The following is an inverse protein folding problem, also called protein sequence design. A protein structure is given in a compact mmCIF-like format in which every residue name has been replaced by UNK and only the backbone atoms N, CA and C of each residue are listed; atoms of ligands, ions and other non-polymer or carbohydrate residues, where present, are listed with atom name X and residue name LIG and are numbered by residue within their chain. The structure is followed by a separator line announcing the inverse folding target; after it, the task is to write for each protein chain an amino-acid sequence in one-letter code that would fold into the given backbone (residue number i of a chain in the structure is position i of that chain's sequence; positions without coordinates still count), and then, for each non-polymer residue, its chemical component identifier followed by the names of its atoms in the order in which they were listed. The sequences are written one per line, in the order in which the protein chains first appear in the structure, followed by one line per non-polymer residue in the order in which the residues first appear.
data_IF_527656682452
#
_entry.id   IF_527656682452
#
_cell.length_a   1.000
_cell.length_b   1.000
_cell.length_c   1.000
_cell.angle_alpha   90.00
_cell.angle_beta   90.00
_cell.angle_gamma   90.00
#
_symmetry.space_group_name_H-M   'P 1'
#
loop_
_entity.id
_entity.type
_entity.pdbx_description
1 polymer ?
#
# COMPACT_ATOMS: atom_id res chain seq x y z
N UNK A 1 -10.65 8.23 10.98
CA UNK A 1 -11.41 9.93 11.17
C UNK A 1 -10.42 10.64 11.92
N UNK A 2 -9.40 11.13 12.97
CA UNK A 2 -8.81 11.53 13.41
C UNK A 2 -7.65 12.41 13.09
N UNK A 3 -7.07 12.26 12.03
CA UNK A 3 -5.72 12.88 11.09
C UNK A 3 -6.44 13.47 10.02
N UNK A 4 -7.84 13.55 9.19
CA UNK A 4 -7.84 14.54 8.22
C UNK A 4 -8.38 15.90 8.42
N UNK A 5 -9.12 15.91 9.84
CA UNK A 5 -10.09 17.14 10.19
C UNK A 5 -8.82 18.42 10.58
N UNK A 6 -7.47 17.86 11.12
CA UNK A 6 -7.12 19.45 11.22
C UNK A 6 -6.05 19.36 10.36
N UNK A 7 -5.98 18.83 9.39
CA UNK A 7 -5.02 19.31 8.31
C UNK A 7 -6.12 19.98 7.08
N UNK A 8 -7.31 19.23 6.94
CA UNK A 8 -8.24 19.74 5.88
C UNK A 8 -9.11 21.18 6.79
N UNK A 9 -9.40 21.07 7.65
CA UNK A 9 -10.38 22.18 8.51
C UNK A 9 -9.53 23.20 8.72
N UNK A 10 -8.33 22.82 9.08
CA UNK A 10 -6.93 23.97 9.91
C UNK A 10 -6.32 24.52 8.33
N UNK A 11 -6.45 23.90 7.13
CA UNK A 11 -5.64 24.86 6.11
C UNK A 11 -7.11 25.43 5.39
N UNK A 12 -7.71 25.11 5.29
CA UNK A 12 -9.56 25.64 4.71
C UNK A 12 -9.89 26.98 5.42
N UNK A 13 -9.43 27.03 6.63
CA UNK A 13 -10.03 28.34 7.34
C UNK A 13 -9.10 29.57 7.17
N UNK A 14 -7.26 28.99 7.41
CA UNK A 14 -6.41 29.61 7.24
C UNK A 14 -6.23 30.36 5.66
N UNK A 15 -6.69 29.42 4.56
CA UNK A 15 -7.39 30.17 3.16
C UNK A 15 -8.30 30.90 3.07
N UNK A 16 -9.63 30.88 3.87
CA UNK A 16 -10.58 31.73 4.07
C UNK A 16 -10.26 33.20 5.23
N UNK A 17 -9.38 33.14 5.98
CA UNK A 17 -9.20 34.45 6.27
C UNK A 17 -8.00 35.16 5.93
N UNK A 18 -7.29 34.28 5.05
CA UNK A 18 -6.32 34.96 4.54
C UNK A 18 -6.41 35.12 2.92
N UNK A 19 -7.51 34.97 2.80
CA UNK A 19 -8.12 35.23 1.33
C UNK A 19 -7.91 37.45 0.77
N UNK A 20 -8.01 37.93 1.84
CA UNK A 20 -7.80 39.31 1.24
C UNK A 20 -7.17 39.89 1.83
N UNK A 21 -5.65 39.28 2.40
CA UNK A 21 -4.64 40.00 3.03
C UNK A 21 -3.47 39.83 1.84
N UNK A 22 -2.64 40.97 1.74
CA UNK A 22 -1.33 39.90 1.52
C UNK A 22 -0.34 39.58 2.12
N UNK A 23 0.24 38.48 1.75
CA UNK A 23 0.67 37.49 2.67
C UNK A 23 2.28 37.30 1.70
N UNK A 24 3.11 37.16 2.58
CA UNK A 24 4.83 36.96 2.00
C UNK A 24 4.49 35.27 1.58
N UNK A 25 4.16 34.97 2.39
CA UNK A 25 4.31 33.15 2.32
C UNK A 25 2.90 32.50 2.92
N UNK A 26 2.21 31.45 2.14
CA UNK A 26 1.51 30.69 2.83
C UNK A 26 1.58 29.14 2.31
N UNK A 27 2.56 28.66 3.39
CA UNK A 27 3.35 27.31 3.56
C UNK A 27 2.22 26.25 3.72
N UNK A 28 2.00 25.16 3.06
CA UNK A 28 1.32 23.80 3.56
C UNK A 28 2.37 22.59 3.63
N UNK A 29 2.77 22.16 5.04
CA UNK A 29 3.36 21.10 5.29
C UNK A 29 2.73 19.62 4.90
N UNK A 30 2.70 19.28 3.60
CA UNK A 30 2.51 17.73 3.20
C UNK A 30 3.07 16.86 3.40
N UNK A 31 3.17 15.89 2.79
CA UNK A 31 3.68 14.67 2.69
C UNK A 31 4.03 13.77 1.60
N UNK A 32 5.09 13.20 1.34
CA UNK A 32 5.55 12.48 -0.15
C UNK A 32 4.52 11.29 -0.30
N UNK A 33 3.90 10.92 0.73
CA UNK A 33 2.79 9.94 0.74
C UNK A 33 1.43 10.43 -0.07
N UNK A 34 1.16 11.38 -0.07
CA UNK A 34 -0.20 11.90 -0.79
C UNK A 34 0.29 11.77 -2.70
N UNK A 35 1.28 11.86 -2.72
CA UNK A 35 1.94 11.60 -4.30
C UNK A 35 2.74 10.05 -4.59
N UNK A 36 3.31 9.36 -3.74
CA UNK A 36 3.78 7.80 -4.03
C UNK A 36 2.84 7.11 -3.17
N UNK A 37 1.84 7.75 -2.43
CA UNK A 37 1.28 6.36 -1.66
C UNK A 37 1.86 5.87 -0.01
N UNK A 38 1.43 5.24 0.30
CA UNK A 38 2.03 4.53 1.93
C UNK A 38 0.61 3.87 2.38
N UNK A 39 1.23 2.37 2.10
CA UNK A 39 0.33 1.83 2.39
C UNK A 39 -0.59 1.49 4.14
N UNK A 40 -1.42 1.40 3.96
CA UNK A 40 -2.25 1.63 5.57
C UNK A 40 -2.21 3.14 6.14
N UNK A 41 -2.15 3.93 5.31
CA UNK A 41 -2.02 5.31 5.77
C UNK A 41 -2.75 6.45 4.30
N UNK A 42 -3.94 5.89 4.12
CA UNK A 42 -4.84 6.32 3.09
C UNK A 42 -5.45 7.37 3.48
N UNK A 43 -6.01 7.64 4.74
CA UNK A 43 -6.29 8.44 5.41
C UNK A 43 -5.12 10.08 5.84
N UNK A 44 -4.09 9.33 5.77
CA UNK A 44 -2.84 10.56 5.62
C UNK A 44 -3.09 11.32 4.48
N UNK A 45 -2.66 10.22 3.63
CA UNK A 45 -2.52 10.82 1.93
C UNK A 45 -3.52 11.78 1.47
N UNK A 46 -4.33 11.25 1.75
CA UNK A 46 -5.86 11.96 1.39
C UNK A 46 -5.63 13.25 2.37
N UNK A 47 -5.80 13.31 3.35
CA UNK A 47 -5.11 14.91 4.17
C UNK A 47 -4.61 15.32 3.31
N UNK A 48 -3.27 15.10 3.25
CA UNK A 48 -1.80 15.80 2.65
C UNK A 48 -1.84 15.99 1.13
N UNK A 49 -3.02 15.06 0.32
CA UNK A 49 -3.56 15.44 -1.37
C UNK A 49 -4.49 16.47 -1.30
N UNK A 50 -5.19 16.33 -0.18
CA UNK A 50 -5.95 17.91 -0.25
C UNK A 50 -5.59 19.40 0.45
N UNK A 51 -4.21 19.16 0.99
CA UNK A 51 -3.69 20.21 0.98
C UNK A 51 -3.00 20.83 0.07
N UNK A 52 -2.43 19.41 -1.19
CA UNK A 52 -2.04 19.84 -2.08
C UNK A 52 -2.70 20.43 -3.33
N UNK A 53 -4.00 20.19 -2.92
CA UNK A 53 -4.89 20.70 -3.95
C UNK A 53 -5.45 22.01 -3.68
N UNK A 54 -5.35 22.26 -2.57
CA UNK A 54 -5.55 24.01 -2.03
C UNK A 54 -4.56 24.69 -2.26
N UNK A 55 -3.33 24.22 -2.16
CA UNK A 55 -1.99 24.91 -2.63
C UNK A 55 -2.43 25.60 -4.24
N UNK A 56 -2.80 25.06 -5.19
CA UNK A 56 -3.07 24.42 -6.60
C UNK A 56 -4.13 25.63 -6.99
N UNK A 57 -4.92 25.59 -6.36
CA UNK A 57 -6.67 26.34 -5.92
C UNK A 57 -6.63 27.62 -5.49
N UNK A 58 -5.47 28.13 -4.45
CA UNK A 58 -5.14 29.33 -4.36
C UNK A 58 -4.39 30.09 -5.01
N UNK A 59 -3.29 29.46 -5.64
CA UNK A 59 -2.63 30.46 -6.98
C UNK A 59 -3.33 30.20 -8.11
N UNK A 60 -4.27 29.43 -8.33
CA UNK A 60 -5.47 30.19 -9.47
C UNK A 60 -5.68 31.20 -9.19
N UNK A 61 -6.40 31.31 -8.22
CA UNK A 61 -6.92 33.21 -7.22
C UNK A 61 -5.54 33.85 -7.64
N UNK A 62 -4.24 33.90 -7.70
CA UNK A 62 -3.48 34.69 -7.81
C UNK A 62 -2.80 35.08 -6.61
N UNK A 63 -3.25 34.32 -5.50
CA UNK A 63 -3.18 34.08 -3.97
C UNK A 63 -1.39 33.64 -3.80
N UNK A 64 -0.68 33.52 -2.96
CA UNK A 64 0.70 33.09 -2.80
C UNK A 64 0.19 31.86 -1.92
N UNK A 65 0.69 30.51 -2.60
CA UNK A 65 0.83 28.86 -1.74
C UNK A 65 1.88 28.33 -2.12
N UNK A 66 2.41 27.48 -1.57
CA UNK A 66 3.18 26.17 -1.81
C UNK A 66 2.46 25.39 -0.63
N UNK A 67 2.28 23.64 -1.43
CA UNK A 67 2.39 22.73 -0.47
C UNK A 67 3.90 22.23 -0.85
N UNK A 68 4.31 21.76 0.40
CA UNK A 68 5.57 21.06 0.52
C UNK A 68 5.24 19.33 0.77
N UNK A 69 5.30 18.46 -0.19
CA UNK A 69 5.38 16.80 -0.02
C UNK A 69 6.75 16.28 0.61
N UNK A 70 6.66 16.34 2.17
CA UNK A 70 7.56 16.59 2.88
C UNK A 70 8.12 14.95 2.95
N UNK A 71 9.41 14.22 2.68
CA UNK A 71 9.84 12.77 3.37
C UNK A 71 10.44 12.87 4.05
N UNK A 72 10.68 11.45 4.83
CA UNK A 72 11.06 11.49 6.22
C UNK A 72 12.00 12.15 6.78
N UNK A 73 12.00 12.84 8.00
CA UNK A 73 12.93 13.68 8.70
C UNK A 73 13.76 12.46 9.43
N UNK A 74 15.06 13.29 9.55
CA UNK A 74 15.97 12.72 10.20
C UNK A 74 15.71 12.66 11.97
N UNK A 75 16.41 12.15 12.89
CA UNK A 75 16.38 12.36 14.06
C UNK A 75 14.33 12.06 15.16
N UNK A 76 13.70 13.17 15.85
CA UNK A 76 12.62 13.28 16.66
C UNK A 76 11.75 13.29 15.70
N UNK A 77 10.51 13.27 15.92
CA UNK A 77 9.20 13.72 15.08
C UNK A 77 8.24 12.49 14.26
N UNK A 78 7.34 12.98 13.49
CA UNK A 78 6.36 11.32 12.78
C UNK A 78 7.26 10.41 12.39
N UNK A 79 8.24 10.59 11.88
CA UNK A 79 8.98 9.51 11.52
C UNK A 79 9.80 8.61 12.35
N UNK A 80 10.06 9.23 13.60
CA UNK A 80 10.57 8.96 14.80
C UNK A 80 9.89 8.11 15.70
N UNK A 81 8.50 8.34 15.35
CA UNK A 81 7.46 7.57 16.32
C UNK A 81 7.13 5.95 15.69
N UNK A 82 7.50 6.25 14.33
CA UNK A 82 7.39 5.08 13.36
C UNK A 82 8.46 3.84 13.93
N UNK A 83 8.83 2.61 14.59
CA UNK A 83 9.16 1.72 14.80
C UNK A 83 10.32 1.93 14.25
N UNK A 84 11.19 0.86 14.27
CA UNK A 84 12.27 0.66 13.70
C UNK A 84 12.25 0.14 12.52
N UNK A 85 11.02 -0.79 12.37
CA UNK A 85 10.77 -1.31 11.09
C UNK A 85 10.61 -0.83 10.00
N UNK A 86 10.21 0.02 10.04
CA UNK A 86 9.52 1.40 9.20
C UNK A 86 10.81 2.11 8.91
N UNK A 87 11.73 2.53 10.10
CA UNK A 87 12.91 3.02 9.14
C UNK A 87 13.94 2.03 8.44
N UNK A 88 13.78 0.95 8.52
CA UNK A 88 14.38 -0.40 8.07
C UNK A 88 14.06 -0.44 6.33
N UNK A 89 12.61 -0.48 6.40
CA UNK A 89 11.86 -0.57 5.34
C UNK A 89 11.98 0.71 4.60
N UNK A 90 12.49 1.96 4.74
CA UNK A 90 12.54 2.71 3.43
C UNK A 90 14.03 2.62 3.47
N UNK A 91 14.93 2.79 4.30
CA UNK A 91 16.88 2.44 4.07
C UNK A 91 16.85 1.49 2.80
N UNK A 92 15.59 0.31 2.78
CA UNK A 92 16.34 -0.81 2.05
C UNK A 92 15.44 -0.44 0.70
N UNK A 93 14.22 0.78 1.01
CA UNK A 93 13.79 1.54 -0.44
C UNK A 93 14.25 2.60 -0.98
N UNK A 94 15.56 2.41 -0.76
CA UNK A 94 16.04 3.67 -1.27
C UNK A 94 15.85 4.97 -0.99
N UNK A 95 14.76 5.11 0.03
CA UNK A 95 14.17 6.43 0.15
C UNK A 95 15.33 6.60 1.66
N UNK A 96 15.80 7.95 1.78
CA UNK A 96 16.80 8.27 2.58
C UNK A 96 15.59 9.68 3.54
N UNK A 97 16.61 9.79 5.09
CA UNK A 97 15.87 10.71 5.85
C UNK A 97 16.42 12.13 5.50
N UNK A 98 15.41 13.30 5.53
CA UNK A 98 15.76 14.88 5.50
C UNK A 98 16.43 15.07 6.91
N UNK A 99 18.02 15.51 7.16
CA UNK A 99 18.50 16.20 8.18
C UNK A 99 17.62 17.44 7.85
N UNK A 100 17.20 17.84 9.69
CA UNK A 100 16.79 19.55 9.90
C UNK A 100 17.13 20.21 9.65
N UNK A 101 18.65 20.42 9.41
CA UNK A 101 18.91 21.98 8.84
C UNK A 101 19.05 21.78 7.33
N UNK A 102 19.59 20.51 6.62
CA UNK A 102 19.05 20.79 5.31
C UNK A 102 17.41 21.05 4.71
N UNK A 103 16.56 20.23 5.76
CA UNK A 103 15.21 20.59 5.26
C UNK A 103 14.99 22.12 5.71
N UNK A 104 15.44 23.09 6.90
CA UNK A 104 15.20 24.49 7.12
C UNK A 104 15.93 25.19 5.36
N UNK A 105 17.19 24.63 5.29
CA UNK A 105 17.57 25.45 4.07
C UNK A 105 16.79 25.08 2.58
N UNK A 106 16.22 24.06 2.94
CA UNK A 106 15.02 23.70 1.36
C UNK A 106 14.41 24.74 1.41
N UNK A 107 13.56 24.60 2.28
CA UNK A 107 12.09 25.37 2.92
C UNK A 107 12.34 26.71 2.20
N UNK A 108 13.71 27.49 2.99
CA UNK A 108 14.07 28.52 2.74
C UNK A 108 13.71 29.02 0.83
N UNK A 109 14.53 27.84 0.69
CA UNK A 109 14.58 28.12 -1.29
C UNK A 109 13.20 27.63 -1.91
N UNK A 110 12.24 27.17 -1.33
CA UNK A 110 10.98 26.64 -1.69
C UNK A 110 9.77 27.84 -1.66
N UNK A 111 10.41 28.60 -0.53
CA UNK A 111 9.72 30.21 -0.35
C UNK A 111 9.57 31.16 -1.42
N UNK A 112 10.47 31.01 -2.51
CA UNK A 112 10.46 31.57 -3.46
C UNK A 112 10.52 30.93 -4.90
N UNK A 113 9.69 29.75 -4.63
CA UNK A 113 9.78 28.53 -5.84
C UNK A 113 8.79 29.09 -6.54
N UNK A 114 8.62 29.12 -7.69
CA UNK A 114 7.40 29.80 -8.49
C UNK A 114 6.29 28.32 -8.81
N UNK A 115 6.72 26.74 -8.44
CA UNK A 115 5.74 25.95 -7.84
C UNK A 115 4.96 26.19 -6.91
N UNK A 116 3.34 25.23 -7.12
CA UNK A 116 2.49 25.65 -6.48
C UNK A 116 2.29 24.20 -5.60
N UNK A 117 3.68 23.06 -6.01
CA UNK A 117 3.41 21.90 -5.43
C UNK A 117 4.84 21.69 -5.68
N UNK A 118 5.72 20.87 -4.62
CA UNK A 118 7.29 20.29 -4.84
C UNK A 118 7.54 19.28 -3.63
N UNK A 119 7.59 18.09 -4.14
CA UNK A 119 7.91 17.18 -3.23
C UNK A 119 9.34 16.78 -3.38
N UNK A 120 9.86 17.16 -1.23
CA UNK A 120 11.29 16.82 -0.81
C UNK A 120 11.74 15.78 -0.08
N UNK A 121 12.10 14.42 -1.07
CA UNK A 121 12.65 13.46 -0.49
C UNK A 121 13.86 13.15 -0.98
N UNK A 122 15.10 12.61 0.02
CA UNK A 122 16.06 12.10 -0.41
C UNK A 122 15.94 11.04 -1.23
N UNK A 123 16.68 10.08 -2.41
CA UNK A 123 16.28 9.47 -2.70
C UNK A 123 17.51 8.94 -3.40
N UNK A 124 18.19 7.38 -3.41
CA UNK A 124 18.80 6.96 -4.37
C UNK A 124 18.50 6.31 -5.19
N UNK A 125 18.75 6.43 -6.35
CA UNK A 125 17.55 6.11 -7.42
C UNK A 125 17.73 4.60 -7.93
N UNK A 126 18.95 4.38 -7.76
CA UNK A 126 19.48 2.87 -8.07
C UNK A 126 18.83 1.91 -7.03
N UNK A 127 19.10 2.46 -5.68
CA UNK A 127 18.44 1.60 -4.70
C UNK A 127 16.79 1.02 -4.79
N UNK A 128 16.33 2.76 -5.10
CA UNK A 128 14.95 2.70 -5.30
C UNK A 128 14.33 1.54 -6.15
N UNK A 129 15.46 1.66 -7.78
CA UNK A 129 14.56 1.02 -8.55
C UNK A 129 15.31 -0.74 -8.63
N UNK A 130 15.99 -0.91 -7.85
CA UNK A 130 16.28 -2.65 -7.70
C UNK A 130 14.95 -2.59 -6.92
N UNK A 131 14.93 -2.19 -5.68
CA UNK A 131 13.74 -2.53 -5.11
C UNK A 131 12.38 -2.61 -5.41
N UNK A 132 11.67 -1.72 -6.32
CA UNK A 132 10.94 -1.72 -7.27
C UNK A 132 10.76 -2.76 -7.83
N UNK A 133 9.44 -3.63 -7.26
CA UNK A 133 9.06 -4.95 -8.48
C UNK A 133 8.19 -4.38 -9.29
N UNK A 134 7.50 -2.98 -9.76
CA UNK A 134 6.78 -2.63 -10.65
C UNK A 134 7.68 -1.31 -10.69
N UNK A 135 8.32 -0.41 -11.17
CA UNK A 135 8.43 0.79 -11.21
C UNK A 135 7.01 1.70 -11.43
N UNK A 136 6.93 2.54 -10.43
CA UNK A 136 5.81 3.67 -10.96
C UNK A 136 6.12 4.52 -12.35
N UNK A 137 5.25 4.42 -13.16
CA UNK A 137 5.24 4.65 -14.54
C UNK A 137 5.61 6.75 -14.37
N UNK A 138 5.15 7.03 -13.32
CA UNK A 138 5.44 8.29 -12.89
C UNK A 138 6.92 8.71 -12.66
N UNK A 139 7.81 7.75 -12.14
CA UNK A 139 9.23 7.82 -11.57
C UNK A 139 10.08 7.42 -12.26
N UNK A 140 9.95 6.23 -13.79
CA UNK A 140 10.72 5.74 -14.63
C UNK A 140 11.79 6.63 -15.17
N UNK A 141 11.83 7.66 -15.57
CA UNK A 141 12.31 8.78 -16.12
C UNK A 141 13.27 9.28 -14.61
N UNK A 142 13.50 9.15 -13.70
CA UNK A 142 14.13 9.14 -12.81
C UNK A 142 15.34 8.14 -12.18
N UNK A 143 15.17 7.03 -12.78
CA UNK A 143 16.13 5.81 -12.64
C UNK A 143 17.09 6.03 -13.58
N UNK A 144 17.91 6.02 -12.82
CA UNK A 144 19.76 5.71 -13.40
C UNK A 144 19.82 4.28 -14.69
N UNK A 145 18.58 3.79 -14.45
CA UNK A 145 18.92 2.25 -15.24
C UNK A 145 18.32 2.13 -16.41
N UNK A 146 19.33 1.77 -17.35
CA UNK A 146 18.64 1.94 -18.74
C UNK A 146 17.06 1.05 -18.88
N UNK A 147 16.26 1.58 -19.21
CA UNK A 147 14.74 0.82 -19.37
C UNK A 147 14.50 -0.81 -19.72
N UNK A 148 15.55 -1.23 -20.62
CA UNK A 148 15.94 -3.00 -21.42
C UNK A 148 16.31 -3.36 -20.16
N UNK A 149 17.35 -2.59 -19.55
CA UNK A 149 17.39 -3.69 -18.33
C UNK A 149 16.25 -3.84 -16.97
N UNK A 150 15.24 -3.14 -17.15
CA UNK A 150 14.48 -2.85 -15.75
C UNK A 150 13.25 -4.08 -16.75
N UNK A 151 13.44 -4.31 -17.55
CA UNK A 151 12.91 -5.48 -18.53
C UNK A 151 13.95 -6.64 -18.17
N UNK A 152 14.85 -6.67 -18.56
CA UNK A 152 15.38 -7.73 -18.21
C UNK A 152 16.05 -8.03 -16.44
N UNK A 153 15.65 -7.29 -15.52
CA UNK A 153 15.81 -7.29 -14.02
C UNK A 153 14.91 -8.55 -14.09
N UNK A 154 13.51 -9.03 -14.56
CA UNK A 154 12.42 -10.31 -14.72
C UNK A 154 13.37 -11.46 -14.79
N UNK A 155 14.65 -11.47 -15.20
CA UNK A 155 15.72 -12.54 -16.23
C UNK A 155 16.25 -13.24 -15.13
N UNK A 156 16.85 -12.75 -14.02
CA UNK A 156 18.03 -13.17 -12.89
C UNK A 156 17.45 -13.32 -11.77
N UNK A 157 16.32 -13.69 -11.66
CA UNK A 157 14.83 -14.72 -10.30
C UNK A 157 15.25 -15.73 -11.04
N UNK A 158 15.37 -16.21 -10.12
CA UNK A 158 15.00 -18.12 -9.65
C UNK A 158 13.68 -17.87 -10.15
N UNK A 159 12.76 -18.26 -11.59
CA UNK A 159 12.04 -18.31 -11.47
C UNK A 159 11.17 -19.90 -11.24
N UNK A 160 10.71 -19.19 -9.82
CA UNK A 160 10.59 -20.65 -9.62
C UNK A 160 9.26 -21.43 -10.10
N UNK A 161 8.12 -20.67 -10.71
CA UNK A 161 7.18 -21.92 -11.43
C UNK A 161 8.16 -22.42 -12.61
N UNK A 162 8.94 -21.82 -13.37
CA UNK A 162 9.85 -23.05 -14.56
C UNK A 162 10.28 -23.82 -13.42
N UNK A 163 11.25 -23.79 -12.29
CA UNK A 163 11.92 -24.54 -11.36
C UNK A 163 11.11 -25.92 -11.70
N UNK A 164 9.62 -25.62 -11.03
CA UNK A 164 8.98 -26.44 -10.47
C UNK A 164 8.43 -27.25 -11.54
N UNK A 165 8.27 -26.49 -12.67
CA UNK A 165 7.48 -27.50 -14.07
C UNK A 165 8.46 -27.84 -14.82
N UNK A 166 10.23 -28.05 -14.48
CA UNK A 166 10.79 -28.47 -15.22
C UNK A 166 11.49 -29.86 -14.61
N UNK A 167 10.76 -30.07 -13.24
CA UNK A 167 10.89 -31.19 -12.38
C UNK A 167 9.31 -32.36 -12.58
N UNK A 168 10.01 -33.31 -12.94
CA UNK A 168 8.88 -34.59 -12.87
C UNK A 168 8.09 -34.61 -11.65
N UNK A 169 6.50 -34.69 -11.40
CA UNK A 169 5.47 -34.67 -10.86
C UNK A 169 5.62 -35.06 -9.12
N UNK A 170 6.46 -36.26 -9.27
CA UNK A 170 7.13 -36.53 -8.00
C UNK A 170 8.62 -35.92 -7.20
N UNK A 171 8.98 -34.85 -7.79
CA UNK A 171 9.63 -34.21 -7.81
C UNK A 171 9.70 -32.42 -6.97
N UNK A 172 8.24 -32.27 -7.61
CA UNK A 172 7.79 -30.98 -7.50
C UNK A 172 7.69 -30.45 -5.98
N UNK A 173 7.13 -31.39 -5.00
CA UNK A 173 6.63 -30.90 -3.48
C UNK A 173 7.71 -30.15 -2.76
N UNK A 174 9.31 -31.35 -3.11
CA UNK A 174 10.49 -30.21 -2.33
C UNK A 174 10.92 -28.68 -2.75
N UNK A 175 10.83 -28.81 -4.23
CA UNK A 175 11.03 -27.31 -4.67
C UNK A 175 9.84 -26.69 -4.37
N UNK A 176 8.61 -26.65 -4.55
CA UNK A 176 7.49 -25.51 -3.38
C UNK A 176 7.98 -25.87 -2.45
N UNK A 177 7.91 -26.58 -1.62
CA UNK A 177 8.13 -26.44 -0.31
C UNK A 177 9.52 -25.47 -0.50
N UNK A 178 10.53 -25.29 -0.83
CA UNK A 178 11.74 -24.34 -0.42
C UNK A 178 11.31 -23.02 -1.20
N UNK A 179 10.45 -22.86 -2.02
CA UNK A 179 9.99 -21.99 -3.21
C UNK A 179 9.18 -20.82 -1.98
N UNK A 180 8.35 -22.08 -1.22
CA UNK A 180 7.44 -21.08 0.14
C UNK A 180 8.16 -20.62 1.08
N UNK A 181 9.54 -21.60 1.54
CA UNK A 181 10.19 -21.12 2.23
C UNK A 181 10.84 -19.73 2.27
N UNK A 182 11.10 -19.45 1.20
CA UNK A 182 11.82 -18.66 0.45
C UNK A 182 10.53 -17.35 0.55
N UNK A 183 9.76 -17.40 0.14
CA UNK A 183 8.43 -16.57 0.34
C UNK A 183 8.29 -16.23 1.83
N UNK A 184 7.70 -17.14 2.59
CA UNK A 184 7.46 -17.04 3.86
C UNK A 184 8.75 -15.95 4.85
N UNK A 185 10.15 -16.90 4.70
CA UNK A 185 11.03 -15.96 4.93
C UNK A 185 11.47 -14.46 4.37
N UNK A 186 10.97 -13.94 3.38
CA UNK A 186 10.94 -12.47 3.05
C UNK A 186 9.69 -11.47 3.32
N UNK A 187 8.75 -12.40 3.99
CA UNK A 187 7.93 -12.16 4.35
C UNK A 187 7.71 -11.52 5.81
N UNK A 188 8.56 -12.99 6.65
CA UNK A 188 8.79 -12.55 7.95
C UNK A 188 9.90 -11.70 8.21
N UNK A 189 11.10 -11.67 7.39
CA UNK A 189 12.40 -10.98 7.36
C UNK A 189 12.86 -11.52 8.42
N UNK A 190 13.36 -13.31 8.10
CA UNK A 190 13.65 -13.85 9.02
C UNK A 190 14.82 -15.19 7.89
N UNK A 191 16.21 -15.16 8.49
CA UNK A 191 16.78 -16.32 7.65
C UNK A 191 15.53 -17.69 6.86
N UNK A 192 15.99 -18.13 5.97
CA UNK A 192 15.05 -19.39 5.64
C UNK A 192 15.05 -20.26 6.51
N UNK A 193 16.50 -20.58 6.70
CA UNK A 193 17.06 -21.56 7.46
C UNK A 193 16.64 -21.48 8.90
N UNK A 194 15.87 -20.60 9.35
CA UNK A 194 15.47 -20.28 10.64
C UNK A 194 13.73 -20.87 10.66
N UNK A 195 13.01 -20.80 9.50
CA UNK A 195 11.15 -21.70 9.53
C UNK A 195 11.72 -22.89 9.44
N UNK A 196 10.80 -23.48 10.27
CA UNK A 196 10.51 -24.60 10.56
C UNK A 196 9.06 -25.50 9.63
N UNK A 197 9.52 -25.86 8.60
CA UNK A 197 8.38 -26.27 7.93
C UNK A 197 7.35 -26.83 8.76
N UNK A 198 7.57 -27.45 9.05
CA UNK A 198 6.32 -28.70 10.27
C UNK A 198 5.77 -27.51 11.56
N UNK A 199 5.97 -26.75 11.29
CA UNK A 199 5.10 -25.50 12.29
C UNK A 199 4.76 -24.57 11.65
N UNK A 200 3.13 -24.00 12.09
CA UNK A 200 2.42 -22.88 11.44
C UNK A 200 3.40 -21.25 11.56
N UNK A 201 2.84 -20.78 10.42
CA UNK A 201 3.77 -19.54 10.35
C UNK A 201 3.48 -18.85 11.67
N UNK A 202 2.29 -18.88 12.30
CA UNK A 202 2.00 -17.99 13.21
C UNK A 202 2.82 -17.47 14.26
N UNK A 203 3.24 -19.20 14.69
CA UNK A 203 4.46 -19.01 15.22
C UNK A 203 5.40 -17.75 15.39
N UNK A 204 6.10 -17.73 13.87
CA UNK A 204 6.90 -17.00 13.82
C UNK A 204 6.49 -15.13 13.33
N UNK A 205 5.55 -15.59 13.88
CA UNK A 205 5.22 -13.70 13.86
C UNK A 205 4.12 -13.49 12.65
N UNK A 206 3.58 -14.39 11.70
CA UNK A 206 2.82 -14.27 10.85
C UNK A 206 1.15 -13.46 10.91
N UNK A 207 1.13 -11.76 10.31
CA UNK A 207 -0.08 -11.58 10.93
C UNK A 207 -0.99 -11.57 9.68
N UNK A 208 -2.36 -10.54 9.41
CA UNK A 208 -3.31 -11.19 8.30
C UNK A 208 -2.92 -9.91 7.02
N UNK A 209 -1.69 -9.53 7.25
CA UNK A 209 -1.50 -8.22 5.98
C UNK A 209 -0.50 -9.24 5.35
N UNK A 210 0.72 -10.14 6.73
CA UNK A 210 1.83 -10.81 5.64
C UNK A 210 1.38 -11.87 5.22
N UNK A 211 -0.21 -12.30 5.43
CA UNK A 211 -0.59 -13.52 4.97
C UNK A 211 -1.07 -13.04 3.60
N UNK A 212 -1.71 -11.97 3.05
CA UNK A 212 -1.99 -11.19 2.01
C UNK A 212 -0.54 -11.15 1.11
N UNK A 213 0.47 -10.59 1.74
CA UNK A 213 1.84 -10.20 1.21
C UNK A 213 2.02 -11.95 0.64
N UNK A 214 1.86 -12.75 1.39
CA UNK A 214 2.31 -14.20 1.50
C UNK A 214 1.69 -14.82 -0.18
N UNK A 215 0.54 -14.81 0.10
CA UNK A 215 -0.62 -15.18 -1.20
C UNK A 215 0.05 -14.71 -2.48
N UNK A 216 0.09 -13.21 -2.46
CA UNK A 216 0.48 -11.71 -3.55
C UNK A 216 1.98 -12.67 -4.31
N UNK A 217 2.99 -13.11 -3.31
CA UNK A 217 3.95 -13.20 -3.80
C UNK A 217 3.90 -14.75 -4.36
N UNK A 218 2.73 -15.83 -3.53
CA UNK A 218 3.37 -17.20 -4.17
C UNK A 218 2.21 -16.94 -5.62
N UNK A 219 0.87 -16.39 -5.90
CA UNK A 219 0.43 -15.91 -7.39
C UNK A 219 1.56 -15.00 -8.18
N UNK A 220 1.85 -14.41 -8.01
CA UNK A 220 3.26 -14.09 -8.67
C UNK A 220 4.62 -14.60 -9.03
N UNK A 221 4.70 -15.33 -8.18
CA UNK A 221 6.31 -15.96 -8.80
C UNK A 221 5.66 -17.80 -8.72
N UNK A 222 5.01 -18.12 -8.45
CA UNK A 222 4.21 -19.70 -9.08
C UNK A 222 3.29 -19.43 -9.65
N UNK A 223 2.45 -18.29 -9.45
CA UNK A 223 0.86 -18.95 -10.43
C UNK A 223 0.15 -19.57 -9.21
N UNK A 224 0.57 -19.40 -8.40
CA UNK A 224 -0.57 -19.91 -7.40
C UNK A 224 -1.10 -19.15 -6.35
N UNK A 225 -2.73 -18.91 -6.27
CA UNK A 225 -3.25 -17.90 -5.60
C UNK A 225 -3.16 -19.50 -4.36
N UNK A 226 -2.67 -19.07 -2.93
CA UNK A 226 -2.76 -19.86 -1.75
C UNK A 226 -4.22 -19.45 -0.88
N UNK A 227 -5.04 -19.82 -0.56
CA UNK A 227 -6.11 -19.96 0.75
C UNK A 227 -5.58 -18.89 1.56
N UNK A 228 -6.36 -17.74 1.93
CA UNK A 228 -5.67 -16.77 2.78
C UNK A 228 -6.39 -17.55 4.25
N UNK A 229 -7.42 -18.42 4.53
CA UNK A 229 -7.75 -19.53 5.26
C UNK A 229 -7.07 -20.10 5.51
N UNK A 230 -6.31 -20.79 4.70
CA UNK A 230 -5.13 -21.74 5.15
C UNK A 230 -3.93 -21.39 5.82
N UNK A 231 -3.48 -20.24 4.91
CA UNK A 231 -2.42 -19.88 5.39
C UNK A 231 -2.47 -19.08 7.08
N UNK A 232 -3.97 -18.55 7.49
CA UNK A 232 -4.21 -17.76 8.84
C UNK A 232 -4.70 -19.27 9.53
N UNK A 233 -5.33 -20.47 9.37
CA UNK A 233 -5.84 -21.61 10.26
C UNK A 233 -4.40 -21.90 10.93
N UNK A 234 -3.03 -21.87 10.52
CA UNK A 234 -2.29 -22.39 11.29
C UNK A 234 -1.66 -23.97 10.82
N UNK A 235 -2.17 -24.02 9.85
CA UNK A 235 -1.29 -24.96 8.70
C UNK A 235 -0.03 -24.74 8.98
N UNK A 236 0.84 -25.72 8.57
CA UNK A 236 2.40 -26.16 8.45
C UNK A 236 2.76 -25.48 6.97
N UNK A 237 4.07 -25.17 7.09
CA UNK A 237 3.86 -24.46 5.73
C UNK A 237 4.57 -26.41 4.59
N UNK A 238 4.64 -27.02 5.15
CA UNK A 238 4.75 -28.57 4.63
C UNK A 238 3.14 -28.46 3.73
N UNK A 239 2.41 -28.27 4.71
CA UNK A 239 0.81 -28.59 4.63
C UNK A 239 0.26 -27.09 2.96
N UNK A 240 0.70 -26.31 3.41
CA UNK A 240 0.70 -25.43 2.14
C UNK A 240 1.01 -25.47 0.80
N UNK A 241 1.99 -26.45 0.91
CA UNK A 241 3.17 -26.56 -0.49
C UNK A 241 2.48 -27.68 -0.96
N UNK A 242 1.87 -29.22 -0.72
CA UNK A 242 1.22 -29.74 -0.69
C UNK A 242 0.01 -28.90 -2.11
N UNK A 243 -0.57 -28.19 -0.85
CA UNK A 243 -1.74 -27.94 -2.15
C UNK A 243 -1.20 -27.35 -3.54
N UNK A 244 0.09 -26.58 -3.39
CA UNK A 244 0.44 -25.80 -4.45
C UNK A 244 0.87 -26.96 -5.17
N UNK A 245 1.61 -27.49 -5.07
CA UNK A 245 2.45 -28.79 -6.00
C UNK A 245 1.10 -29.19 -6.96
N UNK A 246 0.03 -29.42 -6.30
CA UNK A 246 -0.62 -30.25 -6.85
C UNK A 246 -1.43 -29.48 -7.67
N UNK A 247 -1.81 -28.35 -7.57
CA UNK A 247 -1.81 -27.25 -8.57
C UNK A 247 -1.21 -27.02 -9.99
N UNK A 248 0.19 -27.67 -9.66
CA UNK A 248 0.94 -27.95 -10.76
C UNK A 248 0.73 -29.14 -11.79
N UNK A 249 -0.12 -30.36 -11.08
CA UNK A 249 0.05 -31.46 -11.54
C UNK A 249 -1.64 -31.65 -12.16
N UNK A 250 -2.01 -30.77 -12.50
CA UNK A 250 -3.36 -31.07 -12.77
C UNK A 250 -4.63 -31.68 -12.42
N UNK A 251 -4.31 -32.25 -11.04
CA UNK A 251 -5.27 -33.05 -10.19
C UNK A 251 -6.05 -31.83 -9.56
N UNK A 252 -6.64 -30.62 -10.23
CA UNK A 252 -7.75 -29.91 -9.57
C UNK A 252 -8.66 -30.54 -9.22
N UNK A 253 -8.92 -32.08 -8.72
CA UNK A 253 -10.42 -33.13 -8.22
C UNK A 253 -10.80 -31.67 -7.34
N UNK A 254 -12.15 -31.04 -7.82
CA UNK A 254 -13.36 -30.99 -7.26
C UNK A 254 -13.46 -30.03 -5.94
N UNK A 255 -12.84 -29.88 -5.59
CA UNK A 255 -12.90 -29.08 -4.15
C UNK A 255 -13.03 -27.82 -4.32
N UNK A 256 -12.76 -26.56 -5.33
CA UNK A 256 -13.17 -25.42 -5.70
C UNK A 256 -14.07 -25.31 -6.73
N UNK A 257 -14.36 -26.09 -7.42
CA UNK A 257 -15.83 -26.37 -8.90
C UNK A 257 -17.01 -25.70 -8.38
N UNK A 258 -17.43 -25.92 -6.61
CA UNK A 258 -18.62 -25.51 -6.23
C UNK A 258 -18.91 -24.10 -5.67
N UNK A 259 -17.78 -23.15 -5.62
CA UNK A 259 -18.02 -22.03 -5.44
C UNK A 259 -17.63 -20.96 -6.29
N UNK A 260 -17.21 -21.28 -7.99
CA UNK A 260 -16.82 -20.25 -8.97
C UNK A 260 -18.17 -19.97 -9.61
N UNK A 261 -19.39 -20.68 -9.50
CA UNK A 261 -20.69 -20.44 -10.12
C UNK A 261 -22.06 -19.97 -9.19
N UNK A 262 -21.66 -19.88 -8.10
CA UNK A 262 -22.55 -19.33 -6.70
C UNK A 262 -22.01 -18.10 -6.12
N UNK A 263 -20.72 -17.51 -6.36
CA UNK A 263 -19.98 -17.00 -5.62
C UNK A 263 -20.16 -15.20 -6.54
N UNK A 264 -21.12 -15.22 -7.70
CA UNK A 264 -21.42 -13.72 -7.98
C UNK A 264 -22.31 -13.27 -6.93
N UNK A 265 -22.27 -12.63 -5.30
CA UNK A 265 -22.72 -11.60 -5.57
C UNK A 265 -23.31 -10.54 -6.67
N UNK A 266 -24.47 -10.06 -6.72
CA UNK A 266 -25.02 -9.07 -7.58
C UNK A 266 -24.09 -8.35 -7.49
N UNK A 267 -23.59 -8.25 -8.28
CA UNK A 267 -22.95 -6.34 -8.75
C UNK A 267 -24.18 -5.59 -8.08
N UNK A 268 -24.16 -5.22 -6.89
CA UNK A 268 -25.04 -3.95 -6.52
C UNK A 268 -25.03 -2.74 -7.56
N UNK A 269 -26.39 -2.74 -8.40
CA UNK A 269 -26.76 -1.83 -9.39
C UNK A 269 -26.01 -0.86 -8.88
N UNK A 270 -25.05 -0.23 -9.52
CA UNK A 270 -25.05 0.88 -9.80
C UNK A 270 -25.72 2.73 -9.20
N UNK A 271 -25.19 2.95 -7.97
CA UNK A 271 -26.45 3.60 -7.07
C UNK A 271 -26.64 4.96 -8.38
N UNK A 272 -27.68 5.16 -8.28
CA UNK A 272 -27.58 6.60 -9.30
C UNK A 272 -27.33 8.04 -8.76
N UNK A 273 -26.59 8.74 -9.39
CA UNK A 273 -26.34 10.12 -9.56
C UNK A 273 -26.92 10.72 -8.43
N UNK A 274 -28.05 10.72 -8.98
CA UNK A 274 -29.17 11.43 -7.85
C UNK A 274 -29.51 10.68 -6.71
N UNK A 275 -29.40 9.24 -6.56
CA UNK A 275 -29.47 8.52 -5.33
C UNK A 275 -28.31 9.01 -4.34
N UNK A 276 -27.29 8.86 -5.24
CA UNK A 276 -26.15 9.21 -4.30
C UNK A 276 -25.85 10.61 -3.96
N UNK A 277 -26.39 11.63 -4.61
CA UNK A 277 -26.78 12.91 -4.00
C UNK A 277 -27.52 13.14 -3.13
N UNK A 278 -28.66 12.81 -3.36
CA UNK A 278 -29.89 12.34 -2.35
C UNK A 278 -29.43 12.14 -0.73
N UNK A 279 -28.63 10.88 -0.68
CA UNK A 279 -27.87 10.22 0.33
C UNK A 279 -26.75 11.00 0.92
N UNK A 280 -26.26 11.86 0.19
CA UNK A 280 -24.95 12.96 0.64
C UNK A 280 -26.07 13.95 1.20
N UNK A 281 -26.95 14.64 0.67
CA UNK A 281 -27.80 15.71 1.54
C UNK A 281 -28.00 15.79 2.81
N UNK A 282 -28.85 14.09 2.96
CA UNK A 282 -29.46 14.18 4.19
C UNK A 282 -27.95 13.27 5.61
N UNK A 283 -27.09 13.48 5.31
CA UNK A 283 -26.16 12.86 6.16
C UNK A 283 -25.65 13.91 7.73
N UNK A 284 -26.31 15.31 7.21
CA UNK A 284 -26.55 15.91 8.55
C UNK A 284 -27.50 15.64 9.43
N UNK A 285 -28.62 14.95 8.53
CA UNK A 285 -29.81 14.82 9.61
C UNK A 285 -30.03 13.66 10.75
N UNK A 286 -28.73 12.46 10.28
CA UNK A 286 -28.87 11.44 11.08
C UNK A 286 -27.97 11.28 11.86
N UNK A 287 -28.61 10.75 13.50
CA UNK A 287 -27.52 10.71 14.53
C UNK A 287 -26.97 9.20 14.35
N UNK A 288 -25.58 9.17 14.92
CA UNK A 288 -24.52 8.23 14.77
C UNK A 288 -25.16 6.85 15.37
N UNK A 289 -26.49 6.91 16.12
CA UNK A 289 -27.33 5.46 15.88
C UNK A 289 -28.12 4.91 15.07
N UNK A 290 -28.63 6.54 14.42
CA UNK A 290 -29.71 6.05 12.91
C UNK A 290 -28.50 5.93 11.77
N UNK A 291 -27.44 6.10 11.73
CA UNK A 291 -26.53 5.62 10.94
C UNK A 291 -26.14 3.70 11.17
N UNK A 292 -25.92 3.13 12.27
CA UNK A 292 -25.69 1.99 13.11
C UNK A 292 -26.92 1.59 12.96
N UNK A 293 -28.05 1.58 13.06
CA UNK A 293 -29.13 1.14 12.73
C UNK A 293 -29.33 0.63 11.37
N UNK A 294 -29.06 1.73 9.84
CA UNK A 294 -28.81 1.75 8.95
C UNK A 294 -28.58 0.90 8.12
N UNK A 295 -27.00 0.87 8.91
CA UNK A 295 -26.21 -0.31 8.71
C UNK A 295 -26.17 -1.76 9.41
N UNK A 296 -26.83 -1.84 10.39
CA UNK A 296 -27.03 -3.16 10.96
C UNK A 296 -28.19 -3.95 10.16
N UNK A 297 -29.38 -2.92 9.43
CA UNK A 297 -30.52 -3.45 8.53
C UNK A 297 -29.81 -4.14 7.00
N UNK A 298 -28.92 -2.76 6.91
CA UNK A 298 -28.59 -3.58 5.21
C UNK A 298 -27.48 -5.05 5.60
N UNK A 299 -26.68 -4.92 6.66
CA UNK A 299 -25.80 -5.75 6.95
C UNK A 299 -26.72 -7.46 7.01
N UNK A 300 -27.80 -7.78 8.03
CA UNK A 300 -28.92 -8.08 8.17
C UNK A 300 -29.54 -8.87 6.82
N UNK A 301 -30.20 -7.87 5.82
CA UNK A 301 -30.36 -7.93 4.44
C UNK A 301 -29.85 -8.66 3.95
N UNK A 302 -28.65 -8.84 4.14
CA UNK A 302 -27.25 -10.08 2.89
C UNK A 302 -27.25 -11.12 3.66
N UNK A 303 -27.46 -11.31 5.05
CA UNK A 303 -27.19 -12.29 6.07
C UNK A 303 -28.22 -13.38 5.83
N UNK A 304 -29.28 -13.04 4.79
CA UNK A 304 -30.84 -14.11 4.74
C UNK A 304 -30.07 -15.79 4.72
N UNK A 305 -29.63 -16.43 5.88
CA UNK A 305 -30.65 -17.49 6.08
C UNK A 305 -31.77 -17.66 7.38
N UNK A 306 -32.88 -18.39 7.09
CA UNK A 306 -34.08 -18.57 7.76
C UNK A 306 -33.24 -18.96 8.66
#
# INVERSE_FOLDING_TARGET
RTVLAPKVQGGWNLHLQTRGREMDFFVLFSSAASVLGSPGQSNYAAANAFLDGMAWARRAEGLHAVSINWGPWAGSGMAGTQGDRDRLRRSESGIGSIPPPEGVRILGMLLAAPSPQVVVLPVDWYRFGRAARQPNPFLIELLPIPTDTLKGIQTDRRQWRQLVLERDPEDRLPVVLEALREFAARVLRIPASSIDTEKPLGEFGLDSLMATELRGISEAELGVSLPLVDILSGRPLSYLSLSVAKAFDGSATDAGKHWTENGRHPRSKPISADEAESLLEKLPEFSDQEVTEVLEKFLASKQGVS
#
